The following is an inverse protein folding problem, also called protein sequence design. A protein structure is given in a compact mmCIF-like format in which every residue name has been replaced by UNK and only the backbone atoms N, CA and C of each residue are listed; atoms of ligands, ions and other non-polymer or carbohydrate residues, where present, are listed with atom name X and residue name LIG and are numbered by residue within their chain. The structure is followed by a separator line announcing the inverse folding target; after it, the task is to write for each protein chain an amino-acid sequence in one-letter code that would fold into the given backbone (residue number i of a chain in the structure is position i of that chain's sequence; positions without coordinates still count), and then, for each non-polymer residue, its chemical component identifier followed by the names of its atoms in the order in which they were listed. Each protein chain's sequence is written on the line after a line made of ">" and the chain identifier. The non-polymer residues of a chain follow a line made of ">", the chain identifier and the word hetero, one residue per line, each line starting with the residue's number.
data_IF_582843702837
#
_entry.id   IF_582843702837
#
_cell.length_a   1.000
_cell.length_b   1.000
_cell.length_c   1.000
_cell.angle_alpha   90.00
_cell.angle_beta   90.00
_cell.angle_gamma   90.00
#
_symmetry.space_group_name_H-M   'P 1'
#
loop_
_entity.id
_entity.type
_entity.pdbx_description
1 polymer ?
#
# COMPACT_ATOMS: atom_id res chain seq x y z
N UNK A 1 36.82 10.37 -16.08
CA UNK A 1 35.68 11.13 -15.23
C UNK A 1 34.42 11.49 -16.11
N UNK A 2 33.51 10.84 -15.20
CA UNK A 2 32.31 11.52 -15.81
C UNK A 2 31.83 11.45 -17.21
N UNK A 3 30.40 10.52 -17.89
CA UNK A 3 29.73 10.76 -18.61
C UNK A 3 28.55 9.71 -18.61
N UNK A 4 27.56 10.07 -17.61
CA UNK A 4 26.66 9.39 -17.18
C UNK A 4 25.51 9.93 -18.01
N UNK A 5 25.10 9.66 -19.28
CA UNK A 5 23.85 9.97 -19.86
C UNK A 5 22.65 9.99 -19.04
N UNK A 6 21.45 10.58 -19.08
CA UNK A 6 20.26 10.59 -18.37
C UNK A 6 19.52 9.63 -19.31
N UNK A 7 19.13 8.70 -19.10
CA UNK A 7 17.57 7.81 -19.73
C UNK A 7 16.67 8.83 -19.15
N UNK A 8 16.08 9.63 -20.15
CA UNK A 8 14.94 10.54 -20.69
C UNK A 8 13.43 9.35 -20.65
N UNK A 9 13.05 9.07 -19.36
CA UNK A 9 11.90 8.17 -19.76
C UNK A 9 10.81 9.18 -19.53
N UNK A 10 10.37 9.75 -20.69
CA UNK A 10 9.06 10.37 -21.33
C UNK A 10 7.91 9.40 -20.60
N UNK A 11 7.28 11.15 -19.79
CA UNK A 11 5.32 11.10 -19.44
C UNK A 11 4.62 10.00 -20.38
N UNK A 12 4.33 9.06 -18.98
CA UNK A 12 2.39 8.98 -19.28
C UNK A 12 1.89 9.31 -17.83
N UNK A 13 1.52 10.48 -17.73
CA UNK A 13 0.68 11.08 -17.24
C UNK A 13 -0.57 10.98 -17.92
N UNK A 14 -1.42 9.88 -17.27
CA UNK A 14 -2.73 10.51 -17.24
C UNK A 14 -3.84 9.30 -16.84
N UNK A 15 -4.33 10.15 -15.50
CA UNK A 15 -6.17 10.22 -15.19
C UNK A 15 -6.45 9.16 -14.73
N UNK A 16 -6.80 9.42 -13.42
CA UNK A 16 -8.05 9.22 -12.70
C UNK A 16 -9.19 8.38 -12.78
N UNK A 17 -9.28 7.56 -12.25
CA UNK A 17 -10.55 7.36 -11.85
C UNK A 17 -10.62 6.49 -10.48
N UNK A 18 -11.24 7.20 -9.59
CA UNK A 18 -12.60 7.78 -9.08
C UNK A 18 -12.88 6.54 -8.17
N UNK A 19 -12.68 6.57 -6.68
CA UNK A 19 -13.45 6.08 -5.72
C UNK A 19 -14.85 6.47 -6.31
N UNK A 20 -16.01 5.83 -6.73
CA UNK A 20 -17.41 5.97 -6.86
C UNK A 20 -17.66 4.65 -6.21
N UNK A 21 -18.06 5.04 -5.51
CA UNK A 21 -18.86 4.22 -3.84
C UNK A 21 -20.51 4.78 -4.68
N UNK A 22 -20.91 3.67 -5.82
CA UNK A 22 -22.00 3.53 -6.36
C UNK A 22 -23.28 2.30 -5.61
N UNK A 23 -24.07 3.05 -4.43
CA UNK A 23 -24.90 2.43 -3.92
C UNK A 23 -26.06 2.59 -4.75
N UNK A 24 -26.43 1.93 -5.65
CA UNK A 24 -27.69 2.17 -6.18
C UNK A 24 -28.45 0.37 -6.39
N UNK A 25 -29.67 0.17 -6.03
CA UNK A 25 -30.38 -1.12 -5.70
C UNK A 25 -30.73 -1.59 -7.39
N UNK A 26 -30.46 -2.82 -7.13
CA UNK A 26 -31.38 -3.42 -7.62
C UNK A 26 -31.85 -4.88 -7.26
N UNK A 27 -33.20 -5.21 -6.72
CA UNK A 27 -33.98 -6.13 -6.00
C UNK A 27 -34.47 -7.04 -7.54
N UNK A 28 -34.14 -8.22 -7.54
CA UNK A 28 -35.12 -9.19 -7.83
C UNK A 28 -34.51 -10.49 -8.01
N UNK A 29 -34.43 -11.45 -7.62
CA UNK A 29 -34.66 -13.06 -8.03
C UNK A 29 -33.26 -13.78 -6.89
N UNK A 30 -33.66 -15.00 -5.98
CA UNK A 30 -32.51 -15.18 -5.33
C UNK A 30 -31.49 -16.59 -5.74
N UNK A 31 -30.46 -16.35 -5.96
CA UNK A 31 -29.09 -16.86 -5.22
C UNK A 31 -28.91 -17.08 -3.88
N UNK A 32 -28.44 -18.42 -3.66
CA UNK A 32 -28.44 -18.78 -2.55
C UNK A 32 -26.81 -17.83 -2.32
N UNK A 33 -26.98 -17.02 -1.17
CA UNK A 33 -25.79 -16.27 -0.70
C UNK A 33 -24.86 -17.06 0.10
N UNK A 34 -23.91 -17.57 -0.89
CA UNK A 34 -22.89 -18.44 -0.21
C UNK A 34 -22.08 -17.32 0.90
N UNK A 35 -21.83 -17.23 1.98
CA UNK A 35 -21.21 -16.86 2.91
C UNK A 35 -20.13 -16.54 2.63
N UNK A 36 -20.05 -14.71 2.12
CA UNK A 36 -18.71 -13.76 2.05
C UNK A 36 -17.97 -13.85 3.15
N UNK A 37 -17.59 -14.81 3.92
CA UNK A 37 -16.48 -15.00 5.13
C UNK A 37 -15.44 -16.08 4.87
N UNK A 38 -14.84 -15.37 3.44
CA UNK A 38 -13.44 -15.79 3.33
C UNK A 38 -12.51 -15.32 2.84
N UNK A 39 -12.60 -13.94 2.45
CA UNK A 39 -11.02 -12.97 1.96
C UNK A 39 -10.34 -12.54 2.88
N UNK A 40 -10.63 -11.77 4.38
CA UNK A 40 -9.93 -11.45 5.02
C UNK A 40 -8.81 -13.10 5.67
N UNK A 41 -8.84 -13.82 5.81
CA UNK A 41 -8.38 -14.84 6.25
C UNK A 41 -7.73 -15.45 5.29
N UNK A 42 -7.52 -15.34 4.08
CA UNK A 42 -7.19 -16.05 2.70
C UNK A 42 -5.84 -15.03 2.27
N UNK A 43 -6.36 -13.48 2.81
CA UNK A 43 -5.09 -12.33 2.32
C UNK A 43 -3.83 -12.39 2.86
N UNK A 44 -4.51 -12.74 4.37
CA UNK A 44 -3.01 -12.95 5.16
C UNK A 44 -2.12 -14.49 5.07
N UNK A 45 -3.01 -14.99 4.22
CA UNK A 45 -2.12 -16.11 3.85
C UNK A 45 -1.15 -16.40 2.78
N UNK A 46 -2.04 -15.86 2.03
CA UNK A 46 -1.27 -15.23 0.83
C UNK A 46 -0.31 -14.34 0.37
N UNK A 47 -0.45 -13.14 1.71
CA UNK A 47 0.60 -12.44 2.07
C UNK A 47 1.78 -13.48 2.65
N UNK A 48 1.79 -13.90 3.19
CA UNK A 48 2.52 -14.97 4.01
C UNK A 48 3.39 -15.28 2.94
N UNK A 49 2.25 -16.47 2.19
CA UNK A 49 3.63 -17.24 1.15
C UNK A 49 4.39 -16.55 0.34
N UNK A 50 3.61 -15.40 -0.03
CA UNK A 50 4.53 -14.25 -0.97
C UNK A 50 5.59 -14.08 -0.19
N UNK A 51 6.23 -13.78 0.62
CA UNK A 51 7.14 -13.38 1.61
C UNK A 51 7.62 -14.97 1.74
N UNK A 52 7.68 -15.75 2.45
CA UNK A 52 8.55 -16.92 2.25
C UNK A 52 8.42 -17.58 0.67
N UNK A 53 8.07 -17.58 -0.09
CA UNK A 53 7.97 -18.18 -1.41
C UNK A 53 8.83 -17.13 -2.26
N UNK A 54 9.53 -16.16 -1.59
CA UNK A 54 10.60 -14.76 -2.01
C UNK A 54 10.01 -14.15 -3.24
N UNK A 55 8.99 -14.31 -3.40
CA UNK A 55 7.98 -13.18 -4.60
C UNK A 55 7.98 -11.51 -3.98
N UNK A 56 8.30 -11.16 -2.64
CA UNK A 56 7.94 -10.19 -2.39
C UNK A 56 9.68 -10.15 -1.08
N UNK A 57 10.36 -8.86 -0.97
CA UNK A 57 11.09 -8.48 -0.19
C UNK A 57 10.82 -8.66 1.30
N UNK A 58 11.49 -9.13 1.86
CA UNK A 58 11.33 -8.90 3.69
C UNK A 58 11.25 -7.20 3.91
N UNK A 59 9.96 -7.73 5.14
CA UNK A 59 9.62 -6.43 5.23
C UNK A 59 10.69 -5.26 6.31
N UNK A 60 11.54 -5.79 6.46
CA UNK A 60 12.51 -5.57 6.78
C UNK A 60 13.42 -4.70 6.22
N UNK A 61 13.51 -5.58 5.03
CA UNK A 61 14.69 -4.62 3.87
C UNK A 61 13.90 -3.44 3.58
N UNK A 62 12.24 -3.68 3.34
CA UNK A 62 11.84 -2.32 3.17
C UNK A 62 11.92 -1.23 3.90
N UNK A 63 11.58 -1.61 5.32
CA UNK A 63 11.87 -0.72 5.89
C UNK A 63 13.18 -0.01 6.66
N UNK A 64 14.19 -0.88 5.84
CA UNK A 64 15.36 -0.18 6.22
C UNK A 64 15.76 1.21 4.99
N UNK A 65 14.90 0.45 4.19
CA UNK A 65 15.40 1.43 2.86
C UNK A 65 14.00 2.87 3.05
N UNK A 66 13.17 2.28 3.36
CA UNK A 66 12.29 3.84 3.41
C UNK A 66 12.27 4.32 4.87
N UNK A 67 13.15 4.07 5.58
CA UNK A 67 13.79 4.96 6.82
C UNK A 67 14.65 5.83 6.57
N UNK A 68 15.52 5.33 5.41
CA UNK A 68 16.55 6.48 4.97
C UNK A 68 16.11 7.25 4.02
N UNK A 69 15.17 7.35 3.43
CA UNK A 69 14.45 8.37 2.79
C UNK A 69 13.28 9.19 3.14
N UNK A 70 12.11 8.64 4.38
CA UNK A 70 11.67 8.97 4.69
C UNK A 70 11.34 9.00 6.29
N UNK A 71 12.40 9.68 7.10
CA UNK A 71 12.18 9.57 8.56
C UNK A 71 10.73 9.34 9.69
N UNK A 72 10.66 9.09 10.01
CA UNK A 72 9.24 8.66 11.11
C UNK A 72 9.30 7.89 11.97
N UNK A 73 7.87 7.46 12.25
CA UNK A 73 7.62 6.45 12.88
C UNK A 73 6.54 5.65 12.43
N UNK A 74 6.81 4.23 11.95
CA UNK A 74 6.13 3.65 11.13
C UNK A 74 5.04 3.40 12.73
N UNK A 75 3.77 3.35 11.65
CA UNK A 75 2.48 3.38 12.51
C UNK A 75 1.30 2.46 11.65
N UNK A 76 1.91 1.73 10.96
CA UNK A 76 0.67 0.88 10.29
C UNK A 76 1.85 0.27 8.38
N UNK A 77 1.59 -1.17 8.33
CA UNK A 77 2.26 -1.74 7.34
C UNK A 77 1.36 -2.95 6.82
N UNK A 78 0.83 -2.75 5.73
CA UNK A 78 0.14 -3.83 4.95
C UNK A 78 0.25 -4.37 3.47
N UNK A 79 0.37 -5.38 3.48
CA UNK A 79 0.80 -6.05 2.03
C UNK A 79 -0.51 -6.81 1.42
N UNK A 80 -0.76 -6.08 -0.06
CA UNK A 80 -1.91 -6.17 -0.51
C UNK A 80 -1.35 -6.19 -1.75
N UNK A 81 -2.50 -7.39 -2.65
CA UNK A 81 -2.18 -7.64 -4.13
C UNK A 81 -3.37 -6.92 -4.38
N UNK A 82 -2.72 -6.02 -5.96
CA UNK A 82 -3.59 -5.16 -6.36
C UNK A 82 -3.40 -5.10 -8.11
N UNK A 83 -4.43 -5.76 -8.97
CA UNK A 83 -4.03 -6.28 -10.23
C UNK A 83 -2.85 -7.09 -10.49
N UNK A 84 -2.47 -8.43 -9.36
CA UNK A 84 -1.58 -9.04 -9.30
C UNK A 84 -0.13 -8.46 -9.00
N UNK A 85 -0.38 -7.30 -8.70
CA UNK A 85 1.14 -6.52 -8.00
C UNK A 85 0.96 -6.84 -6.67
N UNK A 86 2.11 -7.02 -5.75
CA UNK A 86 2.45 -7.24 -4.32
C UNK A 86 3.14 -5.72 -4.19
N UNK A 87 2.03 -5.02 -3.29
CA UNK A 87 2.37 -3.26 -2.85
C UNK A 87 2.43 -3.46 -1.25
N UNK A 88 3.77 -3.09 -0.64
CA UNK A 88 3.52 -2.33 0.76
C UNK A 88 3.00 -1.09 0.93
N UNK A 89 1.93 -1.08 1.45
CA UNK A 89 1.78 0.32 1.83
C UNK A 89 1.57 0.73 3.47
N UNK A 90 2.87 1.70 3.89
CA UNK A 90 3.46 2.28 4.85
C UNK A 90 2.93 3.23 5.41
N UNK A 91 2.38 3.03 6.49
CA UNK A 91 2.31 4.77 6.89
C UNK A 91 3.01 4.95 8.27
N UNK A 92 3.31 6.45 8.05
CA UNK A 92 4.21 7.18 9.18
C UNK A 92 3.92 8.41 9.62
N UNK A 93 4.34 8.53 10.83
CA UNK A 93 4.00 9.88 11.50
C UNK A 93 5.61 10.47 11.59
N UNK A 94 5.57 11.52 10.52
CA UNK A 94 6.82 12.42 11.09
C UNK A 94 6.93 13.43 11.96
N UNK A 95 7.96 14.05 12.29
CA UNK A 95 8.24 14.89 13.30
C UNK A 95 6.87 15.84 13.71
N UNK A 96 6.75 16.67 12.60
CA UNK A 96 6.09 17.40 12.72
C UNK A 96 4.65 17.29 12.34
N UNK A 97 4.18 16.15 12.41
CA UNK A 97 3.00 15.62 13.43
C UNK A 97 2.45 15.52 11.48
N UNK A 98 2.74 15.24 10.33
CA UNK A 98 2.47 14.58 9.43
C UNK A 98 2.05 13.50 9.16
N UNK A 99 0.77 12.95 8.71
CA UNK A 99 0.80 11.46 8.48
C UNK A 99 1.24 11.26 6.99
N UNK A 100 2.38 10.40 6.41
CA UNK A 100 2.68 10.24 5.05
C UNK A 100 2.10 9.10 5.03
N UNK A 101 2.04 8.56 4.07
CA UNK A 101 1.30 6.94 3.38
C UNK A 101 1.88 6.98 1.97
N UNK A 102 2.64 5.96 2.08
CA UNK A 102 3.43 5.24 1.06
C UNK A 102 3.19 3.98 0.49
N UNK A 103 2.74 3.70 -0.63
CA UNK A 103 3.04 2.76 -1.63
C UNK A 103 4.10 2.31 -1.97
N UNK A 104 4.55 0.89 -2.04
CA UNK A 104 5.75 0.69 -2.63
C UNK A 104 5.93 -0.74 -3.24
N UNK A 105 6.64 -0.99 -4.18
CA UNK A 105 6.21 -2.34 -5.26
C UNK A 105 6.97 -3.27 -4.14
N UNK A 106 6.22 -3.94 -3.90
CA UNK A 106 6.59 -5.12 -2.89
C UNK A 106 8.15 -5.90 -3.48
N UNK A 107 8.54 -6.26 -4.51
CA UNK A 107 9.85 -6.88 -5.25
C UNK A 107 10.64 -5.84 -5.06
N UNK A 108 10.63 -4.71 -5.06
CA UNK A 108 12.10 -3.80 -5.68
C UNK A 108 11.75 -2.92 -4.78
N UNK A 109 10.75 -2.68 -3.51
CA UNK A 109 10.97 -1.17 -2.83
C UNK A 109 10.52 -0.21 -3.76
N UNK A 110 10.59 -0.07 -5.12
CA UNK A 110 10.26 1.04 -5.76
C UNK A 110 9.11 2.20 -4.87
N UNK A 111 9.01 3.50 -5.14
CA UNK A 111 8.12 3.89 -4.47
C UNK A 111 6.85 4.57 -5.82
N UNK A 112 5.99 3.78 -5.52
CA UNK A 112 4.81 3.72 -6.46
C UNK A 112 4.23 5.22 -6.33
N UNK A 113 3.78 5.40 -4.60
CA UNK A 113 2.94 6.42 -4.61
C UNK A 113 3.19 7.11 -3.33
N UNK A 114 3.12 8.63 -2.90
CA UNK A 114 3.32 9.31 -1.72
C UNK A 114 2.42 9.99 -1.39
N UNK A 115 1.46 10.27 -0.15
CA UNK A 115 0.33 11.40 -0.09
C UNK A 115 0.36 11.34 1.46
N UNK A 116 0.55 12.83 1.58
CA UNK A 116 0.79 13.23 2.70
C UNK A 116 -0.61 14.08 3.00
N UNK A 117 -1.29 13.43 4.28
CA UNK A 117 -2.44 13.85 4.87
C UNK A 117 -2.29 14.99 6.49
N UNK A 118 -2.92 15.83 6.46
CA UNK A 118 -2.47 16.39 7.50
C UNK A 118 -3.74 15.69 8.68
N UNK A 119 -3.48 15.07 9.27
CA UNK A 119 -4.07 13.82 10.29
C UNK A 119 -3.88 14.18 11.45
N UNK A 120 -4.77 14.81 12.11
CA UNK A 120 -4.90 14.87 13.91
C UNK A 120 -5.06 13.42 14.11
N UNK A 121 -3.60 12.12 14.84
CA UNK A 121 -3.90 11.44 15.13
C UNK A 121 -5.29 11.16 16.20
N UNK A 122 -5.77 10.63 15.56
CA UNK A 122 -6.99 10.17 16.76
C UNK A 122 -6.54 9.31 17.51
N UNK A 123 -6.68 9.76 18.45
CA UNK A 123 -5.92 9.11 20.33
C UNK A 123 -6.10 7.84 20.07
N UNK A 124 -5.30 6.95 19.69
CA UNK A 124 -5.34 5.54 20.81
C UNK A 124 -5.82 5.99 22.20
N UNK A 125 -7.21 5.65 22.57
CA UNK A 125 -7.67 5.99 23.87
C UNK A 125 -6.51 4.75 24.43
N UNK A 126 -6.25 5.47 25.48
CA UNK A 126 -5.54 4.13 26.54
C UNK A 126 -6.65 4.21 27.44
N UNK A 127 -6.77 2.85 27.59
CA UNK A 127 -8.09 1.71 28.55
C UNK A 127 -7.57 1.92 29.76
#
# INVERSE_FOLDING_TARGET
>A
MAAMTPRTHLLHSSIRRGMASAMAAVLLAGLPMAPALASDRGDHERARQAMTSGQVLPLRTVLERLEREHPGQVLEVELEQDEGQWIYEVKLLQNDGQLLKIKLDARTAAVLSSRARSGHPDRARPR
#
